data_IF_172580486831
#
_entry.id   IF_172580486831
#
_cell.length_a   1.000
_cell.length_b   1.000
_cell.length_c   1.000
_cell.angle_alpha   90.00
_cell.angle_beta   90.00
_cell.angle_gamma   90.00
#
_symmetry.space_group_name_H-M   'P 1'
#
loop_
_entity.id
_entity.type
_entity.pdbx_description
1 polymer ?
#
# COMPACT_ATOMS: atom_id res chain seq x y z
N UNK A 1 -14.82 2.78 -11.93
CA UNK A 1 -13.88 1.24 -10.95
C UNK A 1 -12.41 2.06 -11.50
N UNK A 2 -11.50 2.57 -10.45
CA UNK A 2 -10.28 2.59 -10.51
C UNK A 2 -9.41 1.67 -10.13
N UNK A 3 -8.55 0.91 -11.48
CA UNK A 3 -7.61 -0.15 -11.25
C UNK A 3 -6.35 0.51 -10.65
N UNK A 4 -5.58 -0.38 -9.91
CA UNK A 4 -4.02 -0.30 -9.07
C UNK A 4 -3.15 -1.09 -9.81
N UNK A 5 -2.12 -0.61 -10.72
CA UNK A 5 -1.54 -1.45 -11.53
C UNK A 5 0.05 -1.18 -10.80
N UNK A 6 0.87 -2.31 -10.19
CA UNK A 6 1.45 -2.48 -9.53
C UNK A 6 3.00 -2.85 -10.68
N UNK A 7 4.10 -2.50 -10.13
CA UNK A 7 5.01 -2.47 -10.78
C UNK A 7 5.61 -4.09 -11.75
N UNK A 8 5.52 -4.74 -10.39
CA UNK A 8 5.59 -6.44 -10.89
C UNK A 8 4.71 -7.62 -10.05
N UNK A 9 5.04 -8.73 -9.56
CA UNK A 9 4.19 -9.44 -9.11
C UNK A 9 4.84 -9.32 -7.46
N UNK A 10 6.23 -9.45 -7.37
CA UNK A 10 6.45 -9.55 -6.04
C UNK A 10 6.01 -8.55 -5.17
N UNK A 11 6.07 -7.00 -5.96
CA UNK A 11 5.31 -5.96 -5.07
C UNK A 11 3.66 -6.11 -4.87
N UNK A 12 2.76 -7.06 -5.95
CA UNK A 12 1.78 -7.91 -5.72
C UNK A 12 1.32 -8.62 -4.69
N UNK A 13 2.25 -9.53 -4.03
CA UNK A 13 2.15 -10.51 -3.46
C UNK A 13 2.76 -10.07 -2.20
N UNK A 14 3.52 -9.36 -1.72
CA UNK A 14 4.17 -8.49 -0.78
C UNK A 14 2.90 -7.37 -0.38
N UNK A 15 2.11 -6.67 -1.04
CA UNK A 15 0.64 -5.93 -0.77
C UNK A 15 -0.52 -6.95 -0.17
N UNK A 16 -0.60 -8.05 -0.56
CA UNK A 16 -1.44 -9.30 -0.63
C UNK A 16 -0.91 -9.31 0.60
N UNK A 17 0.11 -10.26 0.85
CA UNK A 17 0.56 -10.34 2.48
C UNK A 17 0.51 -9.75 3.44
N UNK A 18 0.94 -8.44 3.45
CA UNK A 18 0.15 -7.24 4.02
C UNK A 18 -1.01 -6.82 4.28
N UNK A 19 -2.12 -7.03 3.53
CA UNK A 19 -3.27 -6.63 3.68
C UNK A 19 -4.20 -8.19 4.47
N UNK A 20 -3.68 -9.07 3.94
CA UNK A 20 -4.15 -10.74 4.89
C UNK A 20 -3.51 -10.56 5.96
N UNK A 21 -2.59 -10.07 6.50
CA UNK A 21 -2.03 -10.02 8.01
C UNK A 21 -3.09 -9.07 8.64
N UNK A 22 -3.50 -7.97 7.96
CA UNK A 22 -4.20 -7.07 8.61
C UNK A 22 -5.51 -7.26 9.18
N UNK A 23 -5.97 -8.19 7.95
CA UNK A 23 -7.20 -8.67 7.93
C UNK A 23 -7.44 -9.98 8.93
N UNK A 24 -6.24 -11.03 8.93
CA UNK A 24 -6.25 -11.99 9.90
C UNK A 24 -5.83 -11.35 11.92
N UNK A 25 -5.16 -10.03 11.98
CA UNK A 25 -5.78 -9.46 12.93
C UNK A 25 -6.98 -9.13 13.72
N UNK A 26 -7.38 -8.12 12.40
CA UNK A 26 -8.21 -6.95 13.15
C UNK A 26 -9.20 -6.96 11.77
N UNK A 27 -10.16 -7.35 11.75
CA UNK A 27 -11.13 -7.07 10.24
C UNK A 27 -11.91 -6.17 10.07
N UNK A 28 -11.58 -5.37 11.34
CA UNK A 28 -12.30 -3.85 11.14
C UNK A 28 -11.00 -2.69 10.87
N UNK A 29 -9.98 -3.28 10.52
CA UNK A 29 -9.00 -2.60 9.88
C UNK A 29 -9.20 -1.41 8.69
N UNK A 30 -8.83 -0.23 9.17
CA UNK A 30 -8.88 0.96 7.90
C UNK A 30 -7.80 0.84 7.29
N UNK A 31 -7.93 0.87 5.89
CA UNK A 31 -7.00 1.12 5.43
C UNK A 31 -6.79 2.66 4.56
N UNK A 32 -5.68 3.26 4.44
CA UNK A 32 -5.74 4.87 3.75
C UNK A 32 -4.30 4.72 2.38
N UNK A 33 -4.75 4.84 1.27
CA UNK A 33 -3.86 4.10 0.19
C UNK A 33 -3.76 6.24 -0.24
N UNK A 34 -2.22 6.29 -0.43
CA UNK A 34 -1.84 7.37 -1.15
C UNK A 34 -0.89 7.29 -2.07
N UNK A 35 -0.83 7.79 -2.96
CA UNK A 35 -0.22 7.75 -4.51
C UNK A 35 0.88 8.96 -5.00
N UNK A 36 2.09 8.67 -5.19
CA UNK A 36 2.67 10.11 -5.73
C UNK A 36 4.12 9.03 -6.39
N UNK A 37 5.11 10.22 -7.05
CA UNK A 37 6.10 9.48 -7.26
C UNK A 37 6.32 8.17 -8.24
N UNK A 38 5.62 7.36 -8.43
CA UNK A 38 5.20 6.45 -8.68
C UNK A 38 5.34 5.24 -7.84
N UNK A 39 5.08 5.55 -6.65
CA UNK A 39 5.00 4.56 -5.59
C UNK A 39 3.79 4.67 -4.99
N UNK A 40 3.10 3.76 -4.17
CA UNK A 40 1.95 3.34 -3.72
C UNK A 40 2.24 3.63 -1.96
N UNK A 41 1.88 4.40 -1.31
CA UNK A 41 2.10 4.42 0.34
C UNK A 41 0.89 3.41 0.87
N UNK A 42 0.74 2.62 1.51
CA UNK A 42 -0.81 2.20 2.89
C UNK A 42 -0.57 2.19 3.79
N UNK A 43 -1.51 2.74 4.50
CA UNK A 43 -1.40 3.22 5.65
C UNK A 43 -2.68 2.02 6.39
N UNK A 44 -2.25 1.00 7.06
CA UNK A 44 -3.33 0.24 7.94
C UNK A 44 -3.54 0.64 9.89
N UNK A 45 -4.76 0.96 9.87
CA UNK A 45 -4.79 1.24 10.95
C UNK A 45 -5.91 0.20 11.33
N UNK A 46 -5.70 -0.80 12.35
CA UNK A 46 -6.01 -1.86 12.76
C UNK A 46 -7.13 -0.88 14.66
N UNK A 47 -7.95 -0.78 14.43
CA UNK A 47 -8.96 -0.56 15.63
C UNK A 47 -8.62 -1.03 16.93
N UNK A 48 -7.89 -2.19 17.02
CA UNK A 48 -7.47 -2.68 18.32
C UNK A 48 -6.11 -2.31 18.60
N UNK A 49 -5.39 -1.49 18.20
CA UNK A 49 -3.97 -1.13 18.38
C UNK A 49 -3.63 0.28 18.12
N UNK A 50 -3.28 1.11 18.95
CA UNK A 50 -3.24 2.43 18.31
C UNK A 50 -2.01 2.59 17.57
N UNK A 51 -1.09 1.55 16.78
CA UNK A 51 -0.15 0.95 15.93
C UNK A 51 -0.48 1.27 14.55
N UNK A 52 0.04 2.47 14.06
CA UNK A 52 0.08 2.52 12.22
C UNK A 52 0.97 1.63 11.72
N UNK A 53 0.67 0.58 10.81
CA UNK A 53 1.36 -0.37 10.20
C UNK A 53 1.50 0.15 8.75
N UNK A 54 2.58 0.29 8.07
CA UNK A 54 3.11 0.99 6.92
C UNK A 54 3.92 -0.01 5.91
N UNK A 55 3.02 0.37 4.55
CA UNK A 55 3.98 -0.75 3.46
C UNK A 55 3.94 0.33 2.39
N UNK A 56 5.12 0.09 1.44
CA UNK A 56 5.26 0.86 0.27
C UNK A 56 5.03 -0.03 -0.63
N UNK A 57 4.76 0.24 -2.19
CA UNK A 57 4.45 -0.53 -3.14
C UNK A 57 4.97 0.09 -4.33
N UNK A 58 5.46 -0.39 -5.25
CA UNK A 58 5.71 0.67 -6.97
C UNK A 58 4.88 0.36 -7.62
N UNK A 59 4.25 1.63 -8.36
CA UNK A 59 3.42 1.43 -9.40
C UNK A 59 3.78 1.42 -10.63
N UNK A 60 3.37 0.57 -11.76
CA UNK A 60 3.76 0.31 -13.19
C UNK A 60 3.53 2.05 -13.29
N UNK A 61 4.27 2.37 -14.33
CA UNK A 61 4.05 3.49 -15.89
C UNK A 61 4.05 4.52 -14.94
N UNK A 62 5.17 4.82 -13.94
CA UNK A 62 5.62 5.80 -13.32
C UNK A 62 6.66 6.39 -13.66
N UNK A 63 6.98 7.26 -14.71
CA UNK A 63 7.83 8.31 -15.18
C UNK A 63 8.94 7.93 -13.72
N UNK A 64 10.20 7.51 -14.00
CA UNK A 64 11.32 7.67 -12.91
C UNK A 64 10.90 9.09 -12.00
N UNK A 65 11.32 9.77 -10.57
CA UNK A 65 10.99 10.85 -9.99
C UNK A 65 12.08 11.32 -11.03
N UNK A 66 11.22 12.98 -11.63
CA UNK A 66 12.24 13.66 -12.13
C UNK A 66 11.41 15.01 -11.67
N UNK A 67 12.45 15.52 -10.48
CA UNK A 67 12.33 17.12 -9.71
C UNK A 67 11.34 16.46 -8.48
N UNK A 68 11.58 16.88 -7.28
CA UNK A 68 12.27 18.20 -7.37
C UNK A 68 12.07 19.58 -7.00
N UNK A 69 11.15 19.77 -6.35
CA UNK A 69 10.34 20.89 -5.86
C UNK A 69 9.65 21.00 -4.56
#
# INVERSE_FOLDING_TARGET
MTALSLADTGEAADLAGFLARLLHYDRAAAVRLQTGGGVLAVFGRPASFEVLAIRTARLAGAPGAAAGA
#
